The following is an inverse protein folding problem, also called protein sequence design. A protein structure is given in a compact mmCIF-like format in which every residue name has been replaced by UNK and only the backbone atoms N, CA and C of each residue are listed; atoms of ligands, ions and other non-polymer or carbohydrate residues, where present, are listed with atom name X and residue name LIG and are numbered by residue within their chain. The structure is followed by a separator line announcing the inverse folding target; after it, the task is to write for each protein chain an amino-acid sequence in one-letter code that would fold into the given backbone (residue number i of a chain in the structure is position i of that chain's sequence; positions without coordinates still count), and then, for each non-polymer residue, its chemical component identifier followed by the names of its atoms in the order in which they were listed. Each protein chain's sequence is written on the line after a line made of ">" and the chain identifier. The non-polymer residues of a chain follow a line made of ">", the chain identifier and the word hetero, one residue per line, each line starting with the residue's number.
data_IF_580449311580
#
_entry.id   IF_580449311580
#
_cell.length_a   1.000
_cell.length_b   1.000
_cell.length_c   1.000
_cell.angle_alpha   90.00
_cell.angle_beta   90.00
_cell.angle_gamma   90.00
#
_symmetry.space_group_name_H-M   'P 1'
#
loop_
_entity.id
_entity.type
_entity.pdbx_description
1 polymer ?
#
# COMPACT_ATOMS: atom_id res chain seq x y z
N UNK A 1 -19.40 27.39 -26.07
CA UNK A 1 -19.95 27.56 -24.69
C UNK A 1 -19.68 28.95 -24.25
N UNK A 2 -19.22 29.88 -24.96
CA UNK A 2 -19.09 31.12 -24.20
C UNK A 2 -20.18 31.76 -24.21
N UNK A 3 -20.91 31.37 -24.27
CA UNK A 3 -22.89 32.34 -24.03
C UNK A 3 -23.47 31.81 -23.65
N UNK A 4 -23.59 30.44 -23.01
CA UNK A 4 -24.46 30.28 -21.37
C UNK A 4 -24.11 31.10 -20.55
N UNK A 5 -25.42 30.66 -20.11
CA UNK A 5 -25.40 31.80 -18.50
C UNK A 5 -25.59 30.77 -17.43
N UNK A 6 -23.76 30.56 -16.94
CA UNK A 6 -24.29 29.53 -15.39
C UNK A 6 -24.38 29.71 -14.13
N UNK A 7 -24.79 31.42 -14.47
CA UNK A 7 -25.13 31.53 -13.07
C UNK A 7 -26.12 30.93 -12.17
N UNK A 8 -26.45 30.26 -12.83
CA UNK A 8 -28.11 29.75 -11.90
C UNK A 8 -27.58 28.00 -11.54
N UNK A 9 -26.23 27.52 -11.98
CA UNK A 9 -26.10 26.28 -12.30
C UNK A 9 -25.34 25.96 -10.62
N UNK A 10 -26.37 25.16 -10.08
CA UNK A 10 -25.58 24.39 -8.55
C UNK A 10 -25.03 22.79 -8.71
N UNK A 11 -25.15 22.05 -9.60
CA UNK A 11 -24.77 21.27 -9.42
C UNK A 11 -23.96 21.02 -11.26
N UNK A 12 -22.52 20.85 -11.35
CA UNK A 12 -21.82 20.25 -12.52
C UNK A 12 -21.78 18.63 -12.64
N UNK A 13 -22.19 17.98 -11.55
CA UNK A 13 -22.13 16.37 -11.49
C UNK A 13 -22.13 15.89 -12.87
N UNK A 14 -21.10 15.18 -13.35
CA UNK A 14 -20.60 14.84 -14.72
C UNK A 14 -20.72 15.77 -15.69
N UNK A 15 -20.75 16.72 -15.76
CA UNK A 15 -20.77 17.56 -17.01
C UNK A 15 -20.19 17.19 -17.95
N UNK A 16 -18.75 16.60 -17.46
CA UNK A 16 -17.87 16.47 -18.84
C UNK A 16 -17.43 14.95 -19.00
N UNK A 17 -17.96 14.14 -18.00
CA UNK A 17 -17.69 12.94 -17.56
C UNK A 17 -18.04 12.30 -19.01
N UNK A 18 -16.93 11.04 -19.53
CA UNK A 18 -16.08 10.02 -20.20
C UNK A 18 -16.25 9.07 -19.98
N UNK A 19 -17.27 7.91 -20.50
CA UNK A 19 -17.31 6.22 -19.91
C UNK A 19 -17.56 5.80 -21.02
N UNK A 20 -16.38 4.83 -21.58
CA UNK A 20 -16.01 4.38 -22.56
C UNK A 20 -17.30 2.66 -22.82
N UNK A 21 -17.64 2.46 -21.48
CA UNK A 21 -18.38 1.57 -21.19
C UNK A 21 -19.92 1.61 -21.80
N UNK A 22 -20.00 2.60 -21.33
CA UNK A 22 -21.84 3.19 -21.15
C UNK A 22 -21.56 3.74 -22.63
N UNK A 23 -20.74 4.36 -23.58
CA UNK A 23 -20.47 5.24 -24.59
C UNK A 23 -20.94 6.60 -24.67
N UNK A 24 -20.80 7.35 -23.44
CA UNK A 24 -21.17 8.25 -22.84
C UNK A 24 -19.81 9.41 -22.97
N UNK A 25 -20.24 10.64 -23.32
CA UNK A 25 -19.17 11.68 -23.03
C UNK A 25 -18.19 12.36 -24.01
N UNK A 26 -17.17 13.07 -24.21
CA UNK A 26 -16.07 13.02 -24.99
C UNK A 26 -14.68 12.79 -24.48
N UNK A 27 -13.99 11.82 -24.40
CA UNK A 27 -12.89 11.87 -24.18
C UNK A 27 -11.64 13.17 -24.37
N UNK A 28 -12.33 13.73 -25.59
CA UNK A 28 -10.76 14.54 -26.00
C UNK A 28 -11.29 16.16 -25.78
N UNK A 29 -12.43 16.41 -24.59
CA UNK A 29 -13.11 17.79 -24.44
C UNK A 29 -11.62 18.46 -23.91
N UNK A 30 -11.54 19.50 -24.19
CA UNK A 30 -10.70 20.65 -23.91
C UNK A 30 -11.21 21.96 -24.32
N UNK A 31 -12.21 22.35 -24.60
CA UNK A 31 -12.92 23.81 -24.71
C UNK A 31 -12.72 24.14 -23.18
N UNK A 32 -12.70 25.81 -23.82
CA UNK A 32 -12.28 26.74 -22.86
C UNK A 32 -13.53 27.59 -22.30
N UNK A 33 -14.06 27.29 -20.53
CA UNK A 33 -14.86 27.23 -19.71
C UNK A 33 -14.58 27.97 -18.75
N UNK A 34 -13.14 28.92 -18.60
CA UNK A 34 -12.74 29.64 -17.55
C UNK A 34 -13.87 31.27 -17.45
N UNK A 35 -14.72 31.19 -18.01
CA UNK A 35 -15.70 32.71 -18.52
C UNK A 35 -17.43 32.25 -17.76
N UNK A 36 -17.01 30.90 -16.98
CA UNK A 36 -18.62 30.30 -16.46
C UNK A 36 -18.56 30.96 -14.82
N UNK A 37 -19.70 31.08 -14.59
CA UNK A 37 -20.03 31.56 -13.44
C UNK A 37 -20.34 30.33 -12.52
N UNK A 38 -19.49 30.13 -11.54
CA UNK A 38 -19.73 28.71 -10.78
C UNK A 38 -20.00 29.43 -8.86
N UNK A 39 -20.05 30.38 -9.31
CA UNK A 39 -20.89 31.26 -7.38
C UNK A 39 -21.65 30.11 -6.27
N UNK A 40 -22.58 29.79 -7.55
CA UNK A 40 -23.40 29.13 -6.78
C UNK A 40 -23.11 27.84 -6.59
N UNK A 41 -22.56 27.01 -7.50
CA UNK A 41 -22.49 25.34 -7.75
C UNK A 41 -21.51 25.14 -6.25
N UNK A 42 -22.35 23.90 -5.54
CA UNK A 42 -22.03 22.92 -4.45
C UNK A 42 -21.57 22.39 -4.47
N UNK A 43 -21.78 20.92 -6.19
CA UNK A 43 -21.46 19.81 -6.53
C UNK A 43 -20.36 20.14 -7.80
N UNK A 44 -19.08 19.29 -7.61
CA UNK A 44 -18.22 18.85 -8.79
C UNK A 44 -17.87 17.84 -8.81
N UNK A 45 -18.62 16.94 -8.42
CA UNK A 45 -18.70 15.18 -8.66
C UNK A 45 -18.23 14.85 -9.98
N UNK A 46 -17.44 14.01 -10.79
CA UNK A 46 -17.32 13.64 -11.76
C UNK A 46 -17.02 14.87 -12.99
N UNK A 47 -16.98 16.19 -12.87
CA UNK A 47 -16.74 17.12 -13.81
C UNK A 47 -16.16 16.79 -15.45
N UNK A 48 -14.60 16.81 -15.06
CA UNK A 48 -13.99 16.32 -15.87
C UNK A 48 -13.43 14.76 -16.08
N UNK A 49 -14.07 13.81 -15.39
CA UNK A 49 -13.78 12.53 -15.34
C UNK A 49 -13.79 11.50 -16.87
N UNK A 50 -12.49 11.34 -16.59
CA UNK A 50 -12.62 10.64 -18.09
C UNK A 50 -12.19 11.74 -19.25
N UNK A 51 -12.05 13.02 -19.08
CA UNK A 51 -11.81 13.96 -19.93
C UNK A 51 -10.25 13.85 -20.37
N UNK A 52 -9.80 13.08 -20.85
CA UNK A 52 -8.31 13.07 -20.96
C UNK A 52 -7.47 14.16 -21.39
N UNK A 53 -8.08 14.78 -22.24
CA UNK A 53 -7.14 15.94 -23.16
C UNK A 53 -7.33 17.05 -22.45
N UNK A 54 -8.50 17.26 -21.21
CA UNK A 54 -8.91 18.32 -20.44
C UNK A 54 -7.89 19.14 -20.00
N UNK A 55 -7.19 20.58 -20.63
CA UNK A 55 -5.86 21.00 -19.77
C UNK A 55 -6.15 22.63 -19.99
N UNK A 56 -7.71 23.34 -20.36
CA UNK A 56 -7.88 24.30 -19.70
C UNK A 56 -8.45 25.75 -18.58
N UNK A 57 -8.10 26.68 -18.50
CA UNK A 57 -7.98 26.96 -17.08
C UNK A 57 -9.25 27.29 -16.48
N UNK A 58 -9.29 26.79 -15.52
CA UNK A 58 -10.49 26.60 -14.11
C UNK A 58 -10.14 27.18 -12.70
N UNK A 59 -9.43 27.94 -12.81
CA UNK A 59 -8.22 28.12 -11.39
C UNK A 59 -9.20 29.93 -11.18
N UNK A 60 -9.84 30.47 -12.13
CA UNK A 60 -10.58 31.41 -11.72
C UNK A 60 -12.43 31.80 -11.16
N UNK A 61 -12.62 30.01 -10.87
CA UNK A 61 -14.12 29.61 -10.65
C UNK A 61 -13.95 29.76 -9.11
N UNK A 62 -15.47 30.01 -9.00
CA UNK A 62 -15.43 30.74 -7.05
C UNK A 62 -15.84 28.93 -7.07
N UNK A 63 -15.26 28.74 -6.01
CA UNK A 63 -15.55 27.18 -5.38
C UNK A 63 -15.55 27.36 -3.59
N UNK A 64 -16.14 28.41 -3.17
CA UNK A 64 -16.62 28.97 -2.15
C UNK A 64 -18.08 27.40 -1.43
N UNK A 65 -18.68 27.60 -2.52
CA UNK A 65 -19.90 26.93 -2.05
C UNK A 65 -19.85 24.97 -2.49
N UNK A 66 -18.73 25.01 -2.69
CA UNK A 66 -18.67 23.36 -3.03
C UNK A 66 -18.31 22.64 -2.15
N UNK A 67 -18.85 21.49 -1.79
CA UNK A 67 -19.10 20.98 -0.80
C UNK A 67 -18.52 19.15 -1.44
N UNK A 68 -18.47 19.04 -2.58
CA UNK A 68 -18.06 17.38 -2.87
C UNK A 68 -17.69 18.05 -4.65
N UNK A 69 -16.20 17.44 -4.39
CA UNK A 69 -14.56 17.29 -5.20
C UNK A 69 -14.50 16.02 -5.72
N UNK A 70 -15.46 14.76 -5.48
CA UNK A 70 -15.11 13.35 -5.47
C UNK A 70 -14.98 13.48 -6.87
N UNK A 71 -14.18 12.44 -7.16
CA UNK A 71 -13.34 12.51 -8.65
C UNK A 71 -13.01 13.75 -10.13
N UNK A 72 -13.31 14.67 -9.58
CA UNK A 72 -13.30 15.80 -10.10
C UNK A 72 -12.63 15.74 -11.51
N UNK A 73 -11.25 15.33 -11.27
CA UNK A 73 -10.37 15.23 -12.57
C UNK A 73 -10.18 13.84 -12.35
N UNK A 74 -11.01 12.72 -12.39
CA UNK A 74 -10.32 11.34 -12.48
C UNK A 74 -10.12 11.31 -14.29
N UNK A 75 -9.03 10.48 -14.25
CA UNK A 75 -8.73 9.86 -15.54
C UNK A 75 -8.29 11.57 -16.37
N UNK A 76 -8.82 12.48 -16.23
CA UNK A 76 -7.75 14.15 -16.76
C UNK A 76 -6.56 13.70 -16.75
N UNK A 77 -6.03 13.14 -17.91
CA UNK A 77 -4.36 13.27 -17.88
C UNK A 77 -3.70 13.80 -18.04
N UNK A 78 -4.01 14.84 -19.23
CA UNK A 78 -3.35 16.30 -19.40
C UNK A 78 -3.45 17.25 -18.30
N UNK A 79 -4.19 17.17 -17.32
CA UNK A 79 -4.91 18.33 -16.43
C UNK A 79 -3.63 18.54 -15.62
N UNK A 80 -3.06 20.02 -15.60
CA UNK A 80 -1.78 20.44 -15.23
C UNK A 80 -2.17 22.11 -14.94
N UNK A 81 -3.28 22.63 -14.39
CA UNK A 81 -3.85 24.08 -14.53
C UNK A 81 -3.81 24.22 -13.18
N UNK A 82 -3.30 25.75 -12.78
CA UNK A 82 -3.13 26.11 -11.60
C UNK A 82 -4.66 26.20 -10.72
N UNK A 83 -4.86 25.48 -9.64
CA UNK A 83 -6.47 25.94 -9.21
C UNK A 83 -5.82 26.15 -7.11
N UNK A 84 -4.49 26.87 -7.21
CA UNK A 84 -4.19 27.29 -5.68
C UNK A 84 -5.60 28.65 -5.30
N UNK A 85 -5.54 28.64 -5.95
CA UNK A 85 -6.98 30.17 -5.51
C UNK A 85 -7.85 29.40 -5.26
N UNK A 86 -8.39 27.93 -5.10
CA UNK A 86 -10.16 28.31 -4.95
C UNK A 86 -10.07 27.99 -3.64
N UNK A 87 -10.84 28.32 -3.21
CA UNK A 87 -11.52 27.91 -1.54
C UNK A 87 -12.30 26.00 -1.78
N UNK A 88 -11.67 25.48 -0.68
CA UNK A 88 -11.97 24.72 -0.45
C UNK A 88 -12.52 24.08 0.99
N UNK A 89 -12.89 24.89 1.98
CA UNK A 89 -12.82 25.37 3.15
C UNK A 89 -14.90 24.60 3.50
N UNK A 90 -15.30 24.65 2.29
CA UNK A 90 -16.82 23.77 2.28
C UNK A 90 -16.70 22.24 2.40
N UNK A 91 -15.43 22.01 1.29
CA UNK A 91 -15.13 20.33 1.24
C UNK A 91 -15.17 19.67 1.79
N UNK A 92 -15.75 18.46 1.71
CA UNK A 92 -16.11 17.69 2.71
C UNK A 92 -15.49 16.20 2.00
N UNK A 93 -15.51 15.81 0.98
CA UNK A 93 -15.33 14.96 0.03
C UNK A 93 -14.40 15.17 -1.35
N UNK A 94 -12.97 14.69 -0.82
CA UNK A 94 -11.89 14.62 -2.09
C UNK A 94 -11.14 13.37 -2.82
N UNK A 95 -12.11 12.34 -2.29
CA UNK A 95 -11.43 11.13 -2.93
C UNK A 95 -11.41 10.82 -4.22
N UNK A 96 -10.91 10.05 -4.68
CA UNK A 96 -10.38 10.26 -6.15
C UNK A 96 -9.99 11.52 -7.15
N UNK A 97 -10.22 12.37 -6.19
CA UNK A 97 -10.33 14.13 -6.88
C UNK A 97 -9.02 13.78 -8.41
N UNK A 98 -7.87 13.57 -8.30
CA UNK A 98 -6.66 13.97 -9.23
C UNK A 98 -6.58 12.24 -9.50
N UNK A 99 -7.32 10.85 -9.42
CA UNK A 99 -6.69 10.05 -9.68
C UNK A 99 -6.25 9.65 -11.30
N UNK A 100 -5.44 8.92 -11.69
CA UNK A 100 -4.50 8.95 -12.94
C UNK A 100 -4.63 10.10 -13.64
N UNK A 101 -4.74 11.52 -12.96
CA UNK A 101 -4.60 12.63 -13.23
C UNK A 101 -3.03 12.69 -13.99
N UNK A 102 -2.10 12.23 -14.76
CA UNK A 102 -0.76 11.98 -14.79
C UNK A 102 0.43 13.10 -14.61
N UNK A 103 -0.28 14.05 -15.47
CA UNK A 103 0.30 15.11 -15.45
C UNK A 103 0.40 16.30 -14.56
N UNK A 104 -0.84 16.13 -13.26
CA UNK A 104 -0.98 17.16 -12.42
C UNK A 104 0.14 17.24 -11.24
N UNK A 105 0.64 18.54 -11.22
CA UNK A 105 1.64 18.44 -10.29
C UNK A 105 1.92 20.26 -9.80
N UNK A 106 0.42 20.78 -9.89
CA UNK A 106 0.26 21.99 -9.76
C UNK A 106 0.38 22.23 -7.70
N UNK A 107 0.69 23.69 -7.00
CA UNK A 107 0.32 23.99 -5.36
C UNK A 107 -0.88 23.69 -5.46
N UNK A 108 -1.24 22.66 -4.45
CA UNK A 108 -2.50 23.08 -3.71
C UNK A 108 -2.59 23.33 -2.13
N UNK A 109 -1.37 23.65 -2.00
CA UNK A 109 -0.96 23.28 -0.26
C UNK A 109 -1.80 24.44 0.68
N UNK A 110 -2.26 25.43 0.00
CA UNK A 110 -3.16 26.34 0.61
C UNK A 110 -4.79 26.32 0.71
N UNK A 111 -4.97 25.32 0.27
CA UNK A 111 -6.30 24.79 0.59
C UNK A 111 -6.73 24.49 1.72
N UNK A 112 -7.50 24.75 2.82
CA UNK A 112 -8.22 24.55 3.87
C UNK A 112 -9.36 23.28 3.55
N UNK A 113 -8.39 22.11 4.14
CA UNK A 113 -8.89 20.92 4.40
C UNK A 113 -9.65 20.68 5.44
N UNK A 114 -9.73 21.58 6.70
CA UNK A 114 -10.27 21.32 7.56
C UNK A 114 -11.67 20.50 7.48
N UNK A 115 -12.50 20.66 6.70
CA UNK A 115 -13.68 19.57 6.98
C UNK A 115 -13.93 18.01 6.14
N UNK A 116 -12.51 17.87 5.91
CA UNK A 116 -12.66 16.76 4.26
C UNK A 116 -12.46 15.79 5.35
N UNK A 117 -13.16 15.01 5.42
CA UNK A 117 -13.30 13.24 6.01
C UNK A 117 -12.91 11.98 4.89
N UNK A 118 -12.88 12.04 3.88
CA UNK A 118 -12.07 11.34 2.83
C UNK A 118 -11.39 11.79 1.73
N UNK A 119 -10.31 11.19 1.87
CA UNK A 119 -9.19 11.26 0.87
C UNK A 119 -8.61 10.66 0.26
N UNK A 120 -9.36 9.44 0.54
CA UNK A 120 -9.20 8.20 -0.54
C UNK A 120 -8.82 8.30 -1.79
N UNK A 121 -7.68 7.73 -2.02
CA UNK A 121 -7.19 7.46 -3.87
C UNK A 121 -7.07 8.82 -3.93
N UNK A 122 -7.02 10.04 -3.73
CA UNK A 122 -6.43 11.62 -4.02
C UNK A 122 -5.62 11.41 -4.90
N UNK A 123 -4.35 10.97 -4.70
CA UNK A 123 -3.19 11.04 -5.89
C UNK A 123 -2.98 9.46 -6.48
N UNK A 124 -4.32 8.57 -6.64
CA UNK A 124 -4.06 7.38 -7.12
C UNK A 124 -3.10 7.75 -8.68
N UNK A 125 -2.37 6.62 -8.71
CA UNK A 125 -1.54 7.23 -10.22
C UNK A 125 -0.85 8.43 -10.59
N UNK A 126 -1.17 9.46 -9.76
CA UNK A 126 -0.49 10.68 -10.12
C UNK A 126 0.79 10.85 -9.81
N UNK A 127 2.02 10.37 -11.17
CA UNK A 127 2.94 9.90 -11.05
C UNK A 127 3.88 10.77 -11.24
N UNK A 128 3.37 12.45 -11.21
CA UNK A 128 3.90 13.48 -11.79
C UNK A 128 3.63 14.24 -9.92
N UNK A 129 3.09 13.97 -8.78
CA UNK A 129 2.85 14.71 -8.46
C UNK A 129 3.61 14.91 -6.84
N UNK A 130 4.29 16.23 -7.11
CA UNK A 130 5.61 16.25 -5.30
C UNK A 130 4.78 17.58 -4.98
N UNK A 131 4.10 18.24 -4.54
CA UNK A 131 3.90 19.46 -4.33
C UNK A 131 3.32 19.62 -2.50
N UNK A 132 4.15 20.49 -1.72
CA UNK A 132 3.65 20.33 -0.44
C UNK A 132 2.30 20.73 -0.21
N UNK A 133 2.21 19.86 0.57
CA UNK A 133 1.02 19.66 1.30
C UNK A 133 1.23 19.66 2.74
N UNK A 134 2.18 20.04 3.09
CA UNK A 134 2.20 19.78 4.59
C UNK A 134 1.82 20.65 5.91
N UNK A 135 0.79 21.39 5.24
CA UNK A 135 -0.05 22.57 5.75
C UNK A 135 -1.67 21.89 5.88
N UNK A 136 -2.14 21.21 5.14
CA UNK A 136 -3.22 20.38 5.22
C UNK A 136 -3.71 20.32 6.93
N UNK A 137 -4.83 20.47 7.43
CA UNK A 137 -5.53 20.15 8.18
C UNK A 137 -6.58 18.65 8.01
N UNK A 138 -6.02 17.11 9.09
CA UNK A 138 -6.36 16.28 8.17
C UNK A 138 -7.13 15.42 9.41
N UNK A 139 -7.14 16.65 10.35
CA UNK A 139 -8.19 15.75 11.62
C UNK A 139 -8.92 15.36 11.73
N UNK A 140 -9.78 15.61 10.28
CA UNK A 140 -11.60 14.91 10.44
C UNK A 140 -11.25 13.75 9.17
N UNK A 141 -10.18 13.31 8.70
CA UNK A 141 -9.70 12.54 7.93
C UNK A 141 -10.06 11.01 8.48
N UNK A 142 -10.87 10.39 8.08
CA UNK A 142 -11.18 8.81 8.27
C UNK A 142 -10.51 7.66 7.74
N UNK A 143 -10.41 7.71 6.00
CA UNK A 143 -9.61 7.36 5.28
C UNK A 143 -8.67 7.49 4.45
N UNK A 144 -7.76 7.13 4.34
CA UNK A 144 -6.33 7.49 3.71
C UNK A 144 -5.95 6.66 2.83
N UNK A 145 -7.11 5.41 2.71
CA UNK A 145 -6.60 4.30 1.64
C UNK A 145 -6.13 4.91 -0.16
N UNK A 146 -5.26 4.21 0.04
CA UNK A 146 -4.39 4.31 -1.39
C UNK A 146 -4.09 5.88 -2.17
N UNK A 147 -4.06 6.26 -1.26
CA UNK A 147 -4.03 8.11 -1.33
C UNK A 147 -2.65 8.54 -2.21
N UNK A 148 -1.92 8.21 -2.16
CA UNK A 148 -0.37 7.95 -2.75
C UNK A 148 -0.17 6.66 -3.53
N UNK A 149 -0.93 5.47 -3.59
CA UNK A 149 -1.06 4.27 -4.88
C UNK A 149 -0.28 5.14 -6.23
N UNK A 150 1.38 4.52 -6.33
CA UNK A 150 1.39 4.70 -7.89
C UNK A 150 1.80 6.36 -7.94
N UNK A 151 2.07 7.18 -6.61
CA UNK A 151 2.68 8.44 -7.05
C UNK A 151 3.97 8.58 -7.04
N UNK A 152 4.93 7.96 -7.81
CA UNK A 152 5.68 8.02 -8.38
C UNK A 152 6.74 8.71 -7.89
N UNK A 153 6.39 9.93 -8.08
CA UNK A 153 7.68 11.29 -7.91
C UNK A 153 7.32 11.69 -6.41
N UNK A 154 6.32 10.93 -5.37
CA UNK A 154 5.97 12.13 -3.88
C UNK A 154 6.83 11.83 -2.92
N UNK A 155 7.54 12.46 -2.72
CA UNK A 155 8.25 12.78 -1.27
C UNK A 155 8.38 13.87 -0.56
N UNK A 156 7.35 14.59 -0.38
CA UNK A 156 6.92 15.66 0.81
C UNK A 156 6.66 15.22 2.33
N UNK A 157 7.30 16.75 2.72
CA UNK A 157 6.60 16.27 4.41
C UNK A 157 5.18 16.04 4.83
N UNK A 158 5.02 14.93 5.45
CA UNK A 158 3.54 14.79 5.95
C UNK A 158 3.64 14.72 7.36
N UNK A 159 4.85 14.73 8.20
CA UNK A 159 4.55 14.80 9.50
C UNK A 159 3.37 15.22 10.01
N UNK A 160 3.20 16.56 9.63
CA UNK A 160 2.71 17.53 10.76
C UNK A 160 1.26 17.05 10.21
N UNK A 161 0.46 15.49 9.55
CA UNK A 161 -0.65 15.06 9.41
C UNK A 161 -1.23 14.66 11.13
N UNK A 162 -2.49 15.22 11.31
CA UNK A 162 -2.86 14.60 12.36
C UNK A 162 -3.97 13.34 11.51
N UNK A 163 -3.67 12.11 12.41
CA UNK A 163 -4.26 10.40 11.82
C UNK A 163 -4.80 10.26 12.79
N UNK A 164 -5.23 10.44 13.58
CA UNK A 164 -5.89 10.11 15.41
C UNK A 164 -7.70 9.35 14.99
N UNK A 165 -7.64 9.93 13.61
CA UNK A 165 -9.45 9.93 13.45
C UNK A 165 -8.89 8.36 12.18
N UNK A 166 -7.71 8.46 11.89
CA UNK A 166 -7.68 7.44 10.75
C UNK A 166 -7.92 6.11 10.75
N UNK A 167 -8.73 5.00 10.05
CA UNK A 167 -8.81 3.87 10.42
C UNK A 167 -8.22 2.80 9.42
N UNK A 168 -8.15 3.22 7.93
CA UNK A 168 -7.51 2.84 7.20
C UNK A 168 -6.35 3.48 5.90
N UNK A 169 -5.35 3.11 5.98
CA UNK A 169 -4.29 3.10 5.51
C UNK A 169 -3.98 2.43 4.67
N UNK A 170 -4.37 1.18 4.09
CA UNK A 170 -4.56 0.13 3.14
C UNK A 170 -4.07 0.70 2.03
N UNK A 171 -2.39 0.35 1.13
CA UNK A 171 -1.96 0.88 0.22
C UNK A 171 -1.56 2.03 0.14
N UNK A 172 -1.91 3.52 1.26
CA UNK A 172 -1.33 4.02 0.68
C UNK A 172 -0.27 4.71 0.23
N UNK A 173 1.18 4.00 0.47
CA UNK A 173 2.18 4.85 -0.78
C UNK A 173 2.56 3.31 -1.27
N UNK A 174 1.60 2.45 -1.86
CA UNK A 174 1.97 1.25 -2.83
C UNK A 174 2.42 1.82 -4.24
N UNK A 175 3.73 1.21 -4.78
CA UNK A 175 4.36 1.74 -5.64
C UNK A 175 4.89 3.46 -6.01
N UNK A 176 4.93 3.93 -4.35
CA UNK A 176 5.14 5.63 -4.21
C UNK A 176 6.69 5.24 -3.96
N UNK A 177 7.12 4.99 -4.88
CA UNK A 177 9.39 4.56 -5.35
C UNK A 177 9.67 5.72 -5.10
N UNK A 178 9.82 6.83 -4.65
CA UNK A 178 10.77 8.09 -4.38
C UNK A 178 10.21 8.24 -2.73
N UNK A 179 8.90 7.99 -2.40
CA UNK A 179 9.13 8.50 -0.71
C UNK A 179 9.71 7.72 -0.08
N UNK A 180 10.31 8.64 1.13
CA UNK A 180 10.88 8.44 2.22
C UNK A 180 11.09 10.09 3.00
N UNK A 181 9.65 9.78 3.70
CA UNK A 181 9.18 11.25 4.50
C UNK A 181 9.25 10.63 5.85
N UNK A 182 9.44 11.56 7.08
CA UNK A 182 8.96 11.00 8.50
C UNK A 182 7.81 10.79 8.37
N UNK A 183 7.16 9.70 9.04
CA UNK A 183 5.42 9.46 9.53
C UNK A 183 5.73 8.65 10.63
N UNK A 184 6.78 8.68 11.37
CA UNK A 184 6.70 8.06 12.42
C UNK A 184 5.96 8.58 13.91
N UNK A 185 5.70 9.98 13.96
CA UNK A 185 4.89 10.66 14.65
C UNK A 185 3.28 10.39 14.21
N UNK A 186 2.85 9.66 13.51
CA UNK A 186 1.17 9.48 12.94
C UNK A 186 1.14 8.80 14.37
N UNK A 187 -0.25 8.79 14.19
CA UNK A 187 -1.43 8.24 15.60
C UNK A 187 -1.77 7.22 14.84
N UNK A 188 -1.46 5.93 14.96
CA UNK A 188 -2.23 4.81 14.31
C UNK A 188 -3.07 3.67 15.22
N UNK A 189 -3.44 4.34 16.32
CA UNK A 189 -3.71 3.36 17.08
C UNK A 189 -5.38 2.96 17.12
N UNK A 190 -6.09 3.30 16.08
CA UNK A 190 -7.23 3.43 15.29
C UNK A 190 -7.45 2.62 13.71
N UNK A 191 -6.13 2.43 13.08
CA UNK A 191 -5.76 1.18 12.33
C UNK A 191 -5.94 0.17 12.16
N UNK A 192 -6.93 -0.40 11.60
CA UNK A 192 -6.84 -1.93 11.72
C UNK A 192 -6.58 -2.82 10.51
N UNK A 193 -6.20 -1.67 9.23
CA UNK A 193 -5.32 -2.95 8.13
C UNK A 193 -4.44 -1.80 7.48
N UNK A 194 -3.22 -2.18 7.84
CA UNK A 194 -1.93 -1.57 6.77
C UNK A 194 -1.58 -2.54 5.84
N UNK A 195 -2.13 -3.26 4.99
CA UNK A 195 -2.13 -4.06 4.02
C UNK A 195 -1.50 -3.17 2.58
N UNK A 196 -0.24 -3.61 2.74
CA UNK A 196 0.53 -2.87 1.03
C UNK A 196 1.00 -2.10 1.20
N UNK A 197 0.71 -1.01 2.21
CA UNK A 197 0.72 0.61 2.93
C UNK A 197 2.11 0.92 2.27
N UNK A 198 3.32 0.08 2.20
CA UNK A 198 4.42 0.61 1.81
C UNK A 198 4.77 -0.50 0.78
N UNK A 199 4.09 -1.20 0.18
CA UNK A 199 4.21 -2.20 -0.92
C UNK A 199 4.58 -1.66 -2.13
N UNK A 200 6.26 -1.88 -3.24
CA UNK A 200 6.96 -1.36 -3.48
C UNK A 200 7.31 0.21 -3.41
N UNK A 201 7.43 0.38 -2.18
CA UNK A 201 8.16 1.85 -1.96
C UNK A 201 9.64 1.84 -1.61
N UNK A 202 9.91 1.67 -2.78
CA UNK A 202 11.67 1.16 -2.54
C UNK A 202 12.65 2.14 -1.92
N UNK A 203 12.51 3.72 -1.73
CA UNK A 203 13.45 4.25 -1.14
C UNK A 203 12.99 4.61 0.34
N UNK A 204 11.89 4.19 1.30
CA UNK A 204 11.31 4.14 2.18
C UNK A 204 12.04 3.43 3.09
N UNK A 205 12.42 4.38 4.16
CA UNK A 205 13.27 3.95 5.76
C UNK A 205 13.24 4.31 6.58
N UNK A 206 11.85 4.92 7.15
CA UNK A 206 11.87 6.12 8.06
C UNK A 206 11.89 4.96 9.20
N UNK A 207 11.85 5.92 10.44
CA UNK A 207 11.54 5.03 11.72
C UNK A 207 10.17 5.46 11.71
N UNK A 208 9.37 4.17 12.09
CA UNK A 208 7.69 3.93 12.57
C UNK A 208 7.79 2.88 14.07
N UNK A 209 8.67 3.08 14.79
CA UNK A 209 8.85 1.99 15.70
C UNK A 209 7.80 2.76 16.94
N UNK A 210 7.36 3.79 16.83
CA UNK A 210 6.00 4.28 17.73
C UNK A 210 4.56 3.99 17.44
N UNK A 211 4.81 3.33 16.13
CA UNK A 211 3.20 2.88 15.33
C UNK A 211 2.55 1.75 16.85
N UNK A 212 1.30 2.46 16.97
CA UNK A 212 0.44 1.16 17.60
C UNK A 212 -0.21 0.85 16.88
N UNK A 213 -0.16 -0.61 16.86
CA UNK A 213 -0.11 -1.52 15.69
C UNK A 213 -1.43 -2.80 16.29
N UNK A 214 -2.07 -2.09 17.92
CA UNK A 214 -2.17 -3.37 18.65
C UNK A 214 -4.09 -3.35 18.21
N UNK A 215 -4.80 -2.67 17.38
CA UNK A 215 -5.59 -3.02 15.96
C UNK A 215 -5.63 -3.70 14.73
N UNK A 216 -4.48 -3.79 14.63
CA UNK A 216 -4.11 -4.44 13.24
C UNK A 216 -4.50 -5.94 13.25
N UNK A 217 -5.19 -5.98 11.82
CA UNK A 217 -5.37 -7.98 11.91
C UNK A 217 -4.88 -8.31 10.42
N UNK A 218 -4.21 -7.25 9.65
CA UNK A 218 -3.97 -7.61 8.05
C UNK A 218 -2.85 -6.56 8.35
N UNK A 219 -1.35 -7.70 7.65
CA UNK A 219 -0.24 -6.81 7.35
C UNK A 219 0.13 -7.43 5.89
N UNK A 220 -0.40 -8.14 4.79
CA UNK A 220 -0.53 -8.43 3.94
C UNK A 220 0.41 -7.63 3.13
N UNK A 221 1.42 -8.10 2.64
CA UNK A 221 2.39 -7.17 1.45
C UNK A 221 3.11 -6.04 2.01
N UNK A 222 3.12 -5.64 3.30
CA UNK A 222 2.74 -4.56 3.58
C UNK A 222 4.51 -3.57 3.54
N UNK A 223 5.43 -4.36 3.69
CA UNK A 223 6.60 -4.03 2.94
C UNK A 223 7.58 -4.91 1.66
N UNK A 224 6.39 -5.33 0.84
CA UNK A 224 6.62 -6.20 -0.37
C UNK A 224 7.63 -5.20 -1.02
N UNK A 225 9.17 -5.64 -1.95
CA UNK A 225 9.63 -4.58 -2.95
C UNK A 225 9.95 -3.55 -2.14
N UNK A 226 10.07 -3.29 -0.71
CA UNK A 226 10.21 -1.86 -0.01
C UNK A 226 11.68 -2.21 0.24
N UNK A 227 12.99 -2.17 -0.74
CA UNK A 227 14.05 -2.17 -1.20
C UNK A 227 14.95 -2.27 0.05
N UNK A 228 14.57 -0.65 0.52
CA UNK A 228 16.03 0.45 1.45
C UNK A 228 15.06 0.02 2.96
N UNK A 229 14.31 -0.84 3.19
CA UNK A 229 13.41 -0.47 4.47
C UNK A 229 14.26 -1.88 5.62
N UNK A 230 14.56 -0.98 6.48
CA UNK A 230 15.57 -1.41 7.66
C UNK A 230 15.26 -1.21 8.94
N UNK A 231 14.27 -0.93 9.56
CA UNK A 231 14.00 0.30 10.74
C UNK A 231 13.13 -0.78 11.81
N UNK A 232 13.48 -0.41 13.03
CA UNK A 232 13.01 -1.65 14.46
C UNK A 232 11.96 -1.42 14.18
N UNK A 233 10.87 -2.36 14.00
CA UNK A 233 9.49 -2.67 14.51
C UNK A 233 9.23 -3.81 15.39
N UNK A 234 10.29 -4.00 16.50
CA UNK A 234 9.99 -5.45 17.04
C UNK A 234 8.85 -4.77 18.61
N UNK A 235 8.46 -3.15 18.56
CA UNK A 235 7.55 -2.95 19.36
C UNK A 235 6.43 -3.08 19.29
N UNK A 236 6.06 -3.29 18.17
CA UNK A 236 4.66 -4.21 17.27
C UNK A 236 3.92 -5.42 18.06
N UNK A 237 2.34 -4.43 18.70
CA UNK A 237 1.79 -5.80 18.85
C UNK A 237 1.03 -6.46 17.81
N UNK A 238 2.13 -7.50 17.05
CA UNK A 238 0.97 -8.52 16.80
C UNK A 238 -0.11 -9.40 17.05
N UNK A 239 -0.54 -9.48 18.11
CA UNK A 239 -0.95 -10.35 18.46
C UNK A 239 -2.73 -10.57 18.01
N UNK A 240 -3.20 -9.95 17.12
CA UNK A 240 -4.21 -9.88 16.46
C UNK A 240 -4.17 -9.94 14.66
N UNK A 241 -2.88 -10.06 14.45
CA UNK A 241 -2.50 -10.11 13.43
C UNK A 241 -2.80 -11.64 12.89
N UNK A 242 -3.58 -11.65 11.76
CA UNK A 242 -4.03 -13.16 11.27
C UNK A 242 -2.89 -13.29 9.59
N UNK A 243 -3.06 -12.82 8.78
CA UNK A 243 -2.29 -12.64 7.58
C UNK A 243 -1.19 -11.57 7.43
N UNK A 244 -0.05 -12.29 7.25
CA UNK A 244 1.10 -11.50 7.17
C UNK A 244 2.34 -11.98 6.09
N UNK A 245 1.24 -13.04 5.09
CA UNK A 245 2.00 -13.15 3.74
C UNK A 245 2.78 -12.03 2.62
N UNK A 246 3.87 -12.73 2.10
CA UNK A 246 4.60 -11.66 1.51
C UNK A 246 5.38 -10.05 2.21
N UNK A 247 4.93 -10.19 3.63
CA UNK A 247 4.73 -9.01 4.54
C UNK A 247 6.23 -8.20 3.98
N UNK A 248 7.43 -9.24 3.75
CA UNK A 248 8.97 -8.70 3.54
C UNK A 248 9.47 -9.11 2.13
N UNK A 249 8.39 -9.91 1.29
CA UNK A 249 9.00 -10.35 0.02
C UNK A 249 9.51 -9.18 -1.23
N UNK A 250 11.01 -8.98 -1.25
CA UNK A 250 11.68 -8.14 -1.65
C UNK A 250 11.92 -6.92 -0.91
N UNK A 251 12.01 -7.22 0.19
CA UNK A 251 12.53 -6.38 1.12
C UNK A 251 14.20 -6.85 1.46
N UNK A 252 15.22 -6.46 0.46
CA UNK A 252 16.50 -6.85 0.55
C UNK A 252 17.45 -6.85 1.39
N UNK A 253 16.77 -5.15 1.97
CA UNK A 253 18.01 -5.04 3.26
C UNK A 253 17.34 -4.85 4.87
N UNK A 254 16.21 -5.55 4.55
CA UNK A 254 15.33 -5.82 6.01
C UNK A 254 15.93 -6.57 6.89
N UNK A 255 16.47 -6.42 8.00
CA UNK A 255 17.58 -7.21 9.35
C UNK A 255 16.86 -6.73 10.29
N UNK A 256 15.84 -6.37 11.16
CA UNK A 256 15.91 -6.15 12.05
C UNK A 256 14.57 -7.32 12.56
N UNK A 257 15.07 -7.16 14.24
CA UNK A 257 14.46 -8.27 15.21
C UNK A 257 12.82 -8.24 14.92
N UNK A 258 12.46 -9.31 14.96
CA UNK A 258 10.84 -9.41 14.89
C UNK A 258 10.58 -10.40 15.39
N UNK A 259 11.60 -11.62 16.54
CA UNK A 259 11.33 -12.68 17.27
C UNK A 259 10.25 -12.68 18.61
N UNK A 260 10.18 -11.06 18.72
CA UNK A 260 9.13 -10.79 19.90
C UNK A 260 7.80 -10.91 19.36
N UNK A 261 7.24 -10.80 18.34
CA UNK A 261 6.11 -11.10 17.55
C UNK A 261 5.31 -12.06 17.94
N UNK A 262 3.93 -11.60 18.43
CA UNK A 262 3.06 -12.97 18.61
C UNK A 262 2.14 -13.24 17.04
N UNK A 263 2.64 -14.92 16.98
CA UNK A 263 2.05 -15.01 15.23
C UNK A 263 1.37 -16.19 15.96
N UNK A 264 0.75 -16.43 17.06
CA UNK A 264 -0.22 -17.23 17.78
C UNK A 264 -1.71 -17.36 17.02
N UNK A 265 -2.09 -16.26 16.12
CA UNK A 265 -3.01 -16.68 15.74
C UNK A 265 -2.99 -16.37 13.99
N UNK A 266 -1.75 -16.01 13.47
CA UNK A 266 -1.03 -16.06 11.86
C UNK A 266 -1.66 -17.72 11.33
N UNK A 267 -2.49 -17.31 9.75
CA UNK A 267 -2.94 -18.95 9.64
C UNK A 267 -1.93 -18.91 8.34
N UNK A 268 -1.16 -18.16 7.67
CA UNK A 268 -0.63 -17.77 6.57
C UNK A 268 0.81 -16.74 6.61
N UNK A 269 1.95 -18.08 6.21
CA UNK A 269 3.07 -17.32 6.14
C UNK A 269 4.11 -17.18 4.69
N UNK A 270 2.91 -17.61 3.76
CA UNK A 270 3.23 -17.84 1.95
C UNK A 270 4.07 -16.18 2.08
N UNK A 271 5.49 -16.84 1.71
CA UNK A 271 6.61 -15.42 0.85
C UNK A 271 6.88 -14.23 1.49
N UNK A 272 6.84 -14.46 2.89
CA UNK A 272 7.06 -13.72 4.04
C UNK A 272 8.35 -12.79 3.38
N UNK A 273 9.63 -14.10 3.84
CA UNK A 273 10.69 -13.52 3.48
C UNK A 273 11.12 -13.77 2.32
N UNK A 274 10.82 -14.00 1.55
CA UNK A 274 10.91 -14.37 -0.73
C UNK A 274 11.79 -13.23 -0.64
N UNK A 275 13.29 -13.30 -1.12
CA UNK A 275 13.84 -12.45 -1.45
C UNK A 275 14.51 -11.73 -0.52
N UNK A 276 13.96 -11.43 0.52
CA UNK A 276 14.57 -10.91 1.69
C UNK A 276 15.87 -11.10 1.98
N UNK A 277 16.91 -10.74 1.17
CA UNK A 277 18.51 -11.31 1.35
C UNK A 277 19.19 -11.07 2.42
N UNK A 278 18.81 -9.88 2.85
CA UNK A 278 19.84 -9.67 4.60
C UNK A 278 19.07 -10.43 5.63
N UNK A 279 18.21 -11.04 5.67
CA UNK A 279 17.33 -10.92 6.57
C UNK A 279 17.74 -12.35 7.70
N UNK A 280 18.18 -12.35 8.59
CA UNK A 280 18.81 -13.38 9.49
C UNK A 280 18.68 -13.11 11.32
N UNK A 281 17.38 -12.61 11.50
CA UNK A 281 17.21 -12.34 12.59
C UNK A 281 16.32 -13.78 13.20
N UNK A 282 16.27 -14.21 14.88
CA UNK A 282 16.14 -14.83 15.64
C UNK A 282 14.30 -14.93 15.66
N UNK A 283 14.03 -15.83 15.40
CA UNK A 283 12.19 -16.31 15.28
C UNK A 283 12.05 -17.61 15.63
N UNK A 284 12.71 -18.30 16.46
CA UNK A 284 12.92 -19.49 17.21
C UNK A 284 11.37 -19.71 17.78
N UNK A 285 11.15 -18.29 18.75
CA UNK A 285 9.98 -18.05 19.47
C UNK A 285 8.61 -17.86 18.54
N UNK A 286 8.55 -17.83 17.59
CA UNK A 286 7.50 -17.57 17.01
C UNK A 286 6.15 -18.83 17.33
N UNK A 287 5.32 -18.90 17.21
CA UNK A 287 4.16 -19.73 17.32
C UNK A 287 3.25 -20.53 15.88
N UNK A 288 4.24 -21.42 15.06
CA UNK A 288 3.64 -22.04 14.03
C UNK A 288 2.13 -22.27 13.58
N UNK A 289 2.19 -22.99 14.91
CA UNK A 289 0.88 -24.01 15.15
C UNK A 289 -0.72 -23.81 15.03
N UNK A 290 -1.17 -22.89 14.15
CA UNK A 290 -2.06 -22.28 13.45
C UNK A 290 -1.65 -22.06 11.81
N UNK A 291 -0.33 -21.95 11.26
CA UNK A 291 0.22 -21.92 9.91
C UNK A 291 -0.29 -22.93 9.13
N UNK A 292 -0.72 -23.18 8.27
CA UNK A 292 -1.05 -23.91 7.36
C UNK A 292 -0.78 -23.85 5.88
N UNK A 293 -0.19 -22.30 5.36
CA UNK A 293 0.98 -21.77 4.63
C UNK A 293 1.94 -21.73 4.45
N UNK A 294 3.59 -21.68 4.23
CA UNK A 294 4.65 -21.61 4.56
C UNK A 294 5.72 -21.75 3.17
N UNK A 295 4.45 -21.94 1.83
CA UNK A 295 5.03 -21.75 0.16
C UNK A 295 6.16 -20.08 -0.07
N UNK A 296 7.14 -20.47 -0.34
CA UNK A 296 8.41 -19.77 -0.90
C UNK A 296 8.83 -18.98 0.78
N UNK A 297 8.64 -19.08 1.71
CA UNK A 297 8.46 -17.88 3.30
C UNK A 297 10.30 -17.46 3.11
N UNK A 298 11.20 -18.25 2.77
CA UNK A 298 12.08 -18.16 2.38
C UNK A 298 13.17 -18.22 1.61
N UNK A 299 12.32 -18.66 0.04
CA UNK A 299 12.68 -18.52 -0.92
C UNK A 299 13.88 -17.33 -1.25
N UNK A 300 15.42 -17.29 -1.98
CA UNK A 300 16.00 -16.48 -2.05
C UNK A 300 16.41 -15.55 -0.75
N UNK A 301 16.15 -15.97 0.27
CA UNK A 301 16.73 -15.18 1.43
C UNK A 301 18.24 -15.72 2.29
N UNK A 302 18.74 -15.29 1.21
CA UNK A 302 20.39 -15.34 0.97
C UNK A 302 21.21 -15.67 2.33
N UNK A 303 20.95 -15.24 3.28
CA UNK A 303 21.45 -14.90 4.78
C UNK A 303 20.79 -15.82 5.89
N UNK A 304 19.79 -16.25 5.40
CA UNK A 304 18.91 -16.50 6.87
C UNK A 304 19.75 -18.06 7.10
N UNK A 305 19.51 -18.41 8.37
CA UNK A 305 19.91 -19.55 8.91
C UNK A 305 20.06 -19.60 10.57
N UNK A 306 18.61 -19.47 11.17
CA UNK A 306 18.37 -19.26 11.94
C UNK A 306 17.71 -20.80 12.80
N UNK A 307 17.94 -21.19 14.04
CA UNK A 307 17.16 -22.07 14.25
C UNK A 307 15.71 -22.28 14.30
N UNK A 308 15.15 -22.96 13.73
CA UNK A 308 13.55 -23.38 13.74
C UNK A 308 12.75 -24.37 13.99
N UNK A 309 13.87 -25.22 14.40
CA UNK A 309 13.98 -26.74 14.59
C UNK A 309 12.07 -26.86 15.58
N UNK A 310 12.00 -25.77 16.40
CA UNK A 310 11.05 -25.81 17.20
C UNK A 310 9.50 -25.64 16.63
N UNK A 311 9.55 -25.22 15.61
CA UNK A 311 8.31 -24.81 14.66
C UNK A 311 7.25 -25.69 14.92
N UNK A 312 6.37 -26.09 15.12
CA UNK A 312 5.03 -26.70 14.77
C UNK A 312 4.41 -26.65 13.54
N UNK A 313 4.84 -27.61 12.97
CA UNK A 313 4.10 -27.25 11.22
C UNK A 313 3.09 -28.23 10.88
N UNK A 314 2.72 -28.96 11.92
CA UNK A 314 1.82 -30.46 11.77
C UNK A 314 0.25 -30.17 11.16
N UNK A 315 0.32 -28.64 10.80
CA UNK A 315 -1.32 -28.25 10.00
C UNK A 315 -0.41 -27.59 8.84
N UNK A 316 0.55 -27.54 8.95
CA UNK A 316 1.17 -26.98 6.83
C UNK A 316 0.40 -27.73 6.07
N UNK A 317 0.09 -27.48 4.99
CA UNK A 317 -0.60 -28.37 3.88
C UNK A 317 0.75 -27.92 2.38
N UNK A 318 0.94 -26.67 3.04
CA UNK A 318 1.64 -26.32 1.65
C UNK A 318 3.39 -25.56 2.10
N UNK A 319 4.50 -26.45 1.74
CA UNK A 319 5.89 -25.66 1.78
C UNK A 319 6.45 -25.77 0.13
N UNK A 320 5.84 -25.68 -1.31
CA UNK A 320 6.75 -25.72 -1.90
C UNK A 320 7.53 -24.61 -1.94
N UNK A 321 8.45 -24.25 -2.50
CA UNK A 321 9.56 -23.52 -2.47
C UNK A 321 10.51 -22.85 -1.51
N UNK A 322 9.70 -23.69 -0.38
CA UNK A 322 9.86 -22.76 0.98
C UNK A 322 11.42 -22.01 1.82
N UNK A 323 12.68 -23.13 0.76
CA UNK A 323 13.81 -22.74 0.82
C UNK A 323 14.72 -22.43 -0.13
N UNK A 324 13.72 -22.31 -1.39
CA UNK A 324 14.09 -22.28 -2.59
C UNK A 324 15.56 -21.25 -2.61
N UNK A 325 16.71 -21.37 -3.84
CA UNK A 325 17.64 -20.46 -2.79
C UNK A 325 18.24 -20.08 -1.76
N UNK A 326 18.19 -20.26 -0.60
CA UNK A 326 18.06 -19.91 0.42
C UNK A 326 19.65 -20.13 1.15
N UNK A 327 20.81 -19.51 0.27
CA UNK A 327 22.20 -20.18 0.37
C UNK A 327 22.69 -21.03 1.13
N UNK A 328 22.22 -20.18 2.90
CA UNK A 328 23.07 -20.43 3.66
C UNK A 328 22.42 -20.97 4.88
N UNK A 329 20.78 -21.41 4.62
CA UNK A 329 20.26 -22.46 5.68
C UNK A 329 20.93 -23.69 5.69
N UNK A 330 20.43 -24.23 6.77
CA UNK A 330 21.65 -25.67 7.33
C UNK A 330 21.18 -25.60 8.87
N UNK A 331 20.15 -25.57 8.90
CA UNK A 331 19.79 -26.18 10.20
C UNK A 331 18.93 -27.56 10.39
N UNK A 332 19.36 -28.18 11.68
CA UNK A 332 18.69 -29.45 11.50
C UNK A 332 17.23 -29.63 11.85
N UNK A 333 16.19 -29.40 10.74
CA UNK A 333 14.62 -30.13 10.88
C UNK A 333 13.83 -31.16 10.81
N UNK A 334 15.36 -32.39 10.90
CA UNK A 334 14.47 -33.30 10.65
C UNK A 334 13.69 -34.32 11.24
N UNK A 335 13.06 -33.11 12.63
CA UNK A 335 12.20 -33.23 13.31
C UNK A 335 10.70 -33.24 13.42
N UNK A 336 10.59 -31.80 12.37
CA UNK A 336 9.24 -31.54 11.62
C UNK A 336 8.33 -32.77 11.62
N UNK A 337 7.11 -32.60 11.94
CA UNK A 337 5.85 -33.33 11.07
C UNK A 337 5.35 -33.00 10.08
N UNK A 338 5.57 -33.12 8.94
CA UNK A 338 5.17 -33.50 7.70
C UNK A 338 4.09 -34.17 7.25
N UNK A 339 3.27 -34.86 7.78
CA UNK A 339 2.54 -35.95 7.21
C UNK A 339 1.33 -35.26 6.53
N UNK A 340 1.01 -33.70 6.53
CA UNK A 340 -0.52 -33.04 6.23
C UNK A 340 -0.06 -32.49 5.23
N UNK A 341 1.41 -32.09 4.84
CA UNK A 341 1.86 -31.38 3.57
C UNK A 341 1.28 -32.21 2.09
N UNK A 342 0.57 -31.47 1.20
CA UNK A 342 0.38 -32.03 0.13
C UNK A 342 1.34 -31.63 -1.11
N UNK A 343 2.01 -30.03 -0.68
CA UNK A 343 3.78 -29.72 -1.58
C UNK A 343 4.34 -29.27 -1.13
N UNK A 344 5.20 -30.22 -1.56
CA UNK A 344 6.43 -29.59 -1.06
C UNK A 344 7.52 -29.85 -1.79
N UNK A 345 6.98 -29.33 -3.58
CA UNK A 345 8.04 -28.94 -4.32
C UNK A 345 9.12 -28.20 -4.55
N UNK A 346 10.59 -28.43 -4.81
CA UNK A 346 11.19 -27.51 -4.94
C UNK A 346 11.68 -26.87 -3.80
N UNK A 347 11.16 -27.60 -2.66
CA UNK A 347 11.25 -26.56 -1.09
C UNK A 347 13.19 -26.72 -0.99
N UNK A 348 14.12 -26.98 -1.35
CA UNK A 348 15.14 -27.11 -1.31
C UNK A 348 16.21 -26.81 -2.43
N UNK A 349 15.20 -26.67 -3.87
CA UNK A 349 16.17 -26.36 -4.96
C UNK A 349 16.75 -24.91 -5.16
N UNK A 350 18.25 -25.22 -4.67
CA UNK A 350 19.20 -24.24 -4.69
C UNK A 350 19.62 -23.96 -3.46
N UNK A 351 19.23 -24.44 -2.09
CA UNK A 351 19.26 -24.60 -1.44
C UNK A 351 21.21 -25.29 -0.90
N UNK A 352 22.32 -24.47 -1.04
CA UNK A 352 23.54 -24.77 -1.30
C UNK A 352 24.22 -25.37 -0.06
N UNK A 353 23.36 -24.74 1.24
CA UNK A 353 24.30 -25.77 2.13
C UNK A 353 23.71 -26.02 3.03
N UNK A 354 22.43 -26.54 3.28
CA UNK A 354 21.51 -27.38 3.18
C UNK A 354 21.75 -28.76 3.40
N UNK A 355 21.86 -29.53 4.60
CA UNK A 355 22.24 -31.25 4.77
C UNK A 355 21.34 -32.34 4.41
N UNK A 356 21.66 -32.95 3.72
CA UNK A 356 20.73 -34.25 3.53
C UNK A 356 20.03 -34.69 4.61
N UNK A 357 20.97 -34.88 6.20
CA UNK A 357 20.75 -35.37 7.08
C UNK A 357 19.78 -34.84 8.33
N UNK A 358 19.39 -33.14 7.65
CA UNK A 358 18.86 -31.86 8.47
C UNK A 358 17.64 -32.16 7.62
N UNK A 359 16.96 -32.78 6.97
CA UNK A 359 15.91 -32.02 5.71
C UNK A 359 14.67 -33.25 6.72
N UNK A 360 12.88 -32.91 6.52
CA UNK A 360 12.28 -33.86 6.90
C UNK A 360 12.15 -34.93 6.86
N UNK A 361 11.69 -36.15 7.74
CA UNK A 361 12.01 -37.85 7.00
C UNK A 361 11.01 -38.04 6.44
N UNK A 362 9.83 -37.38 6.05
CA UNK A 362 9.40 -37.71 4.78
C UNK A 362 9.15 -36.86 3.41
N UNK A 363 10.29 -36.04 3.37
CA UNK A 363 10.75 -35.60 2.38
C UNK A 363 11.55 -36.70 0.98
N UNK A 364 11.55 -38.02 1.74
CA UNK A 364 12.24 -38.97 0.77
C UNK A 364 11.62 -40.07 0.70
N UNK A 365 10.23 -40.09 0.94
CA UNK A 365 8.93 -40.84 0.29
C UNK A 365 8.47 -40.60 -0.70
N UNK A 366 8.27 -38.86 -1.24
CA UNK A 366 7.79 -38.34 -2.28
C UNK A 366 8.77 -38.91 -3.67
N UNK A 367 10.10 -38.42 -3.02
CA UNK A 367 10.89 -38.19 -4.49
C UNK A 367 11.43 -40.06 -5.08
N UNK A 368 11.05 -41.19 -4.18
CA UNK A 368 11.18 -42.43 -4.72
C UNK A 368 10.19 -43.16 -5.04
N UNK A 369 8.96 -42.08 -4.87
CA UNK A 369 7.63 -42.59 -6.38
C UNK A 369 7.94 -42.14 -7.39
N UNK A 370 8.54 -40.69 -7.23
CA UNK A 370 8.48 -39.74 -8.68
C UNK A 370 9.76 -40.37 -9.48
N UNK A 371 10.38 -40.96 -8.59
CA UNK A 371 12.08 -41.32 -10.00
C UNK A 371 11.71 -43.01 -10.22
N UNK A 372 10.87 -43.93 -9.58
CA UNK A 372 10.36 -45.09 -10.24
C UNK A 372 8.99 -44.94 -11.11
N UNK A 373 8.53 -44.11 -11.51
CA UNK A 373 7.29 -44.20 -12.54
C UNK A 373 7.89 -44.27 -14.18
#
# INVERSE_FOLDING_TARGET
>A
MSAWDTSAVTDMGGLFLYDPYEGIGEKDFNEDISNWDTSQVTNMEDVFNGASAFNKPVGNWDTSQVTNMNRMFYGALAFNQDISNWDTSQVTDMSNMFSFASAFNKPVGNWDTSQVTSMASMFYDVKAFNQDISYWDTSQVTNMNRMFYGALAFNQTISYWDTSKVTNMEDMFNGASAFNKPVGNWDTSKVTSMASMFYGAKAFNQDISNWDTSQVTNMFRMFSGAKAFNQTISYWDTSKVTNMEDMFSGASAFNKPVGNWDTSKVTSMASMFDGAKAFNQDISNWDTSKVTNMNSMFDGADAFNQDISNWDVSKVTNMAEMFASAQKFNQDISNWETSKVEDMDDMFIGAKSMTEAYKPVDFYLEYKQATMG
#
